data_IF_668441647145
#
_entry.id   IF_668441647145
#
_cell.length_a   1.000
_cell.length_b   1.000
_cell.length_c   1.000
_cell.angle_alpha   90.00
_cell.angle_beta   90.00
_cell.angle_gamma   90.00
#
_symmetry.space_group_name_H-M   'P 1'
#
loop_
_entity.id
_entity.type
_entity.pdbx_description
1 polymer ?
#
# COMPACT_ATOMS: atom_id res chain seq x y z
N UNK A 1 -1.01 -38.13 2.01
CA UNK A 1 -0.02 -37.00 0.50
C UNK A 1 -0.47 -35.62 0.71
N UNK A 2 0.39 -34.96 0.63
CA UNK A 2 0.22 -33.66 0.50
C UNK A 2 -0.67 -33.03 -0.74
N UNK A 3 -1.40 -32.01 -0.54
CA UNK A 3 -1.78 -31.91 -1.46
C UNK A 3 -1.10 -30.50 -2.18
N UNK A 4 -0.30 -30.82 -3.00
CA UNK A 4 0.33 -29.64 -4.09
C UNK A 4 0.12 -29.15 -4.86
N UNK A 5 -0.73 -27.39 -4.03
CA UNK A 5 -1.54 -26.47 -5.20
C UNK A 5 -0.53 -25.82 -6.06
N UNK A 6 -0.40 -25.46 -7.26
CA UNK A 6 -0.03 -24.65 -7.75
C UNK A 6 0.19 -23.51 -6.91
N UNK A 7 1.34 -22.77 -7.34
CA UNK A 7 1.56 -21.16 -7.21
C UNK A 7 0.27 -20.62 -7.40
N UNK A 8 -0.22 -20.26 -8.93
CA UNK A 8 -0.62 -19.96 -10.02
C UNK A 8 -2.39 -20.34 -9.41
N UNK A 9 -2.96 -21.02 -8.94
CA UNK A 9 -3.69 -21.93 -8.23
C UNK A 9 -4.02 -20.93 -6.90
N UNK A 10 -3.57 -21.31 -6.22
CA UNK A 10 -3.36 -20.25 -4.88
C UNK A 10 -3.34 -18.82 -4.72
N UNK A 11 -2.98 -18.32 -5.69
CA UNK A 11 -3.15 -17.05 -6.11
C UNK A 11 -4.09 -16.71 -6.27
N UNK A 12 -4.33 -17.33 -7.28
CA UNK A 12 -6.11 -17.42 -7.84
C UNK A 12 -6.76 -17.22 -6.66
N UNK A 13 -6.72 -18.27 -5.92
CA UNK A 13 -7.49 -18.64 -4.87
C UNK A 13 -8.00 -17.67 -3.69
N UNK A 14 -6.60 -16.56 -3.39
CA UNK A 14 -6.61 -15.73 -2.54
C UNK A 14 -7.04 -14.41 -2.72
N UNK A 15 -6.69 -13.98 -4.49
CA UNK A 15 -7.61 -12.99 -5.36
C UNK A 15 -9.16 -13.08 -4.90
N UNK A 16 -9.40 -13.73 -5.11
CA UNK A 16 -11.06 -14.61 -4.68
C UNK A 16 -11.64 -14.44 -4.18
N UNK A 17 -10.84 -14.40 -2.81
CA UNK A 17 -11.52 -13.72 -1.43
C UNK A 17 -11.21 -12.62 -0.71
N UNK A 18 -10.04 -11.79 -1.50
CA UNK A 18 -9.30 -10.80 -1.13
C UNK A 18 -10.35 -9.65 -2.10
N UNK A 19 -10.16 -8.24 -1.18
CA UNK A 19 -11.04 -7.22 -1.49
C UNK A 19 -10.14 -5.82 -1.11
N UNK A 20 -9.88 -4.90 -1.55
CA UNK A 20 -9.15 -3.26 -1.06
C UNK A 20 -9.96 -2.78 0.07
N UNK A 21 -9.29 -2.92 0.55
CA UNK A 21 -9.02 -1.71 2.27
C UNK A 21 -10.46 -0.73 1.64
N UNK A 22 -11.24 -0.57 2.75
CA UNK A 22 -12.40 0.60 2.65
C UNK A 22 -11.16 1.99 2.66
N UNK A 23 -11.55 3.16 2.14
CA UNK A 23 -11.27 4.37 2.37
C UNK A 23 -11.85 5.06 3.79
N UNK A 24 -10.65 5.88 4.72
CA UNK A 24 -11.17 6.47 5.60
C UNK A 24 -10.70 7.89 5.99
N UNK A 25 -11.62 8.71 6.42
CA UNK A 25 -11.17 10.14 6.87
C UNK A 25 -9.77 10.72 7.73
N UNK A 26 -8.73 10.91 7.13
CA UNK A 26 -7.90 10.95 7.84
C UNK A 26 -7.48 12.61 8.58
N UNK A 27 -7.01 12.75 9.37
CA UNK A 27 -6.59 13.99 10.06
C UNK A 27 -5.86 14.78 8.83
N UNK A 28 -5.68 16.08 8.73
CA UNK A 28 -5.38 16.57 7.37
C UNK A 28 -3.94 16.82 7.73
N UNK A 29 -3.61 17.08 9.10
CA UNK A 29 -1.96 16.90 9.55
C UNK A 29 -1.26 15.63 9.46
N UNK A 30 -2.04 14.74 9.53
CA UNK A 30 -1.94 13.08 9.58
C UNK A 30 -1.78 12.11 8.01
N UNK A 31 -2.35 13.19 7.35
CA UNK A 31 -2.50 12.85 5.64
C UNK A 31 -1.20 12.62 4.87
N UNK A 32 -0.08 13.46 5.83
CA UNK A 32 0.79 13.76 5.05
C UNK A 32 1.56 12.15 4.64
N UNK A 33 1.64 12.04 3.15
CA UNK A 33 2.38 10.63 2.38
C UNK A 33 1.32 9.75 2.11
N UNK A 34 0.11 9.85 2.41
CA UNK A 34 -1.29 8.97 2.24
C UNK A 34 -1.81 9.09 0.99
N UNK A 35 -2.55 8.52 0.43
CA UNK A 35 -2.92 8.60 -1.11
C UNK A 35 -4.54 8.85 -1.19
N UNK A 36 -4.77 9.29 -1.99
CA UNK A 36 -6.14 10.18 -1.56
C UNK A 36 -7.22 9.37 -2.44
N UNK A 37 -8.25 8.92 -1.78
CA UNK A 37 -9.37 7.84 -2.05
C UNK A 37 -10.43 8.58 -2.67
N UNK A 38 -10.38 9.81 -3.12
CA UNK A 38 -11.52 10.68 -3.98
C UNK A 38 -10.89 12.04 -4.62
N UNK A 39 -11.70 12.48 -5.50
CA UNK A 39 -11.47 13.49 -6.05
C UNK A 39 -12.07 15.03 -4.71
N UNK A 40 -11.06 15.65 -4.97
CA UNK A 40 -11.63 17.21 -3.70
C UNK A 40 -11.98 18.22 -4.75
N UNK A 41 -12.79 18.69 -4.43
CA UNK A 41 -13.37 20.21 -4.89
C UNK A 41 -13.36 21.47 -4.15
N UNK A 42 -13.08 22.28 -5.02
CA UNK A 42 -13.45 24.08 -3.93
C UNK A 42 -14.29 24.61 -5.17
N UNK A 43 -15.45 24.45 -4.52
CA UNK A 43 -17.17 24.56 -5.58
C UNK A 43 -16.97 23.33 -6.23
N UNK A 44 -17.10 24.54 -7.90
CA UNK A 44 -16.66 23.15 -8.87
C UNK A 44 -15.75 22.54 -9.73
N UNK A 45 -14.43 23.30 -8.88
CA UNK A 45 -13.16 22.93 -9.52
C UNK A 45 -12.65 22.05 -8.90
N UNK A 46 -11.95 21.17 -9.62
CA UNK A 46 -10.87 20.00 -9.15
C UNK A 46 -9.58 20.69 -8.70
N UNK A 47 -9.48 20.29 -7.42
CA UNK A 47 -8.26 21.15 -6.55
C UNK A 47 -7.37 20.05 -6.63
N UNK A 48 -8.02 18.86 -6.04
CA UNK A 48 -6.88 17.43 -6.05
C UNK A 48 -7.66 16.62 -6.66
N UNK A 49 -7.10 15.51 -7.22
CA UNK A 49 -6.94 14.35 -8.18
C UNK A 49 -6.90 13.22 -7.29
N UNK A 50 -7.92 12.20 -7.32
CA UNK A 50 -8.11 10.61 -6.56
C UNK A 50 -6.62 10.16 -6.63
N UNK A 51 -6.42 9.11 -6.31
CA UNK A 51 -5.09 8.32 -6.53
C UNK A 51 -3.49 9.29 -6.31
N UNK A 52 -3.89 10.12 -6.31
CA UNK A 52 -2.16 11.40 -5.88
C UNK A 52 -2.14 11.23 -4.62
N UNK A 53 -0.98 11.36 -4.08
CA UNK A 53 0.22 11.19 -2.56
C UNK A 53 -0.10 12.61 -1.98
N UNK A 54 -0.66 12.35 -0.93
CA UNK A 54 -0.66 13.88 -0.52
C UNK A 54 0.73 14.37 0.35
N UNK A 55 0.87 15.46 -0.40
CA UNK A 55 2.38 16.37 0.03
C UNK A 55 1.64 17.51 0.71
N UNK A 56 2.56 18.24 1.48
CA UNK A 56 2.45 19.36 2.47
C UNK A 56 1.85 20.50 1.33
N UNK A 57 1.54 20.61 0.03
CA UNK A 57 1.06 21.40 -0.79
C UNK A 57 -0.24 21.41 -1.01
N UNK A 58 -0.59 20.16 -0.96
CA UNK A 58 -1.67 19.39 -0.82
C UNK A 58 -2.42 19.41 0.65
N UNK A 59 -1.70 19.08 1.63
CA UNK A 59 -2.42 19.78 2.65
C UNK A 59 -2.34 21.56 2.83
N UNK A 60 -1.66 22.16 2.73
CA UNK A 60 -1.78 23.52 2.79
C UNK A 60 -3.08 24.13 1.72
N UNK A 61 -2.96 23.53 0.16
CA UNK A 61 -4.47 23.75 -0.63
C UNK A 61 -5.68 23.07 0.51
N UNK A 62 -5.86 22.38 0.96
CA UNK A 62 -6.67 21.62 1.55
C UNK A 62 -7.27 22.50 2.65
N UNK A 63 -6.41 22.50 3.34
CA UNK A 63 -6.79 23.90 4.62
C UNK A 63 -7.23 25.31 4.09
N UNK A 64 -6.90 25.68 2.77
CA UNK A 64 -7.44 26.60 2.41
C UNK A 64 -8.59 27.09 2.17
N UNK A 65 -8.94 25.68 1.87
CA UNK A 65 -10.56 25.83 1.92
C UNK A 65 -11.13 24.60 2.59
N UNK A 66 -10.90 24.96 3.91
CA UNK A 66 -11.39 24.41 5.04
C UNK A 66 -11.71 23.22 5.34
N UNK A 67 -11.19 22.36 4.86
CA UNK A 67 -10.99 20.72 5.37
C UNK A 67 -9.69 20.92 5.99
N UNK A 68 -10.46 19.89 7.35
CA UNK A 68 -9.75 19.26 8.43
C UNK A 68 -8.87 17.48 8.62
N UNK A 69 -10.04 17.13 7.49
CA UNK A 69 -9.37 15.38 6.97
C UNK A 69 -9.75 15.67 5.41
N UNK A 70 -8.61 14.82 5.27
CA UNK A 70 -8.64 14.17 3.56
C UNK A 70 -9.24 12.58 3.49
N UNK A 71 -10.07 12.27 2.87
CA UNK A 71 -10.27 11.22 2.55
C UNK A 71 -9.08 10.12 1.69
N UNK A 72 -9.00 9.22 2.62
CA UNK A 72 -7.17 8.45 2.18
C UNK A 72 -7.57 6.77 2.26
N UNK A 73 -6.90 6.59 1.21
CA UNK A 73 -6.63 4.91 1.35
C UNK A 73 -5.71 4.46 2.29
N UNK A 74 -5.37 3.06 2.85
CA UNK A 74 -4.90 2.55 3.82
C UNK A 74 -3.49 2.42 3.09
N UNK A 75 -1.93 2.14 3.89
CA UNK A 75 -0.99 2.19 3.67
C UNK A 75 -1.12 0.71 3.47
N UNK A 76 -0.33 0.83 1.89
CA UNK A 76 -0.60 -1.16 1.73
C UNK A 76 1.06 -1.72 2.73
N UNK A 77 0.12 -2.55 3.44
CA UNK A 77 1.68 -3.43 4.04
C UNK A 77 1.73 -4.93 3.32
N UNK A 78 2.92 -4.73 2.93
CA UNK A 78 4.10 -5.86 2.23
C UNK A 78 4.68 -6.71 3.11
N UNK A 79 4.00 -7.94 3.31
CA UNK A 79 4.72 -9.28 3.76
C UNK A 79 6.04 -9.18 2.66
N UNK A 80 6.92 -9.40 3.16
CA UNK A 80 7.69 -10.35 1.89
C UNK A 80 8.53 -11.31 2.53
N UNK A 81 8.33 -12.87 1.84
CA UNK A 81 8.95 -14.19 2.25
C UNK A 81 9.67 -14.77 1.85
N UNK A 82 11.04 -15.19 1.84
CA UNK A 82 11.89 -15.50 1.12
C UNK A 82 12.31 -16.97 1.35
N UNK A 83 11.39 -17.92 0.79
CA UNK A 83 11.63 -19.69 0.64
C UNK A 83 12.20 -20.63 0.16
N UNK A 84 13.80 -20.91 0.47
CA UNK A 84 14.50 -21.93 -0.71
C UNK A 84 15.39 -22.88 0.71
N UNK A 85 15.73 -23.78 0.88
CA UNK A 85 16.63 -24.78 1.66
C UNK A 85 17.95 -24.09 1.72
N UNK A 86 18.06 -23.49 0.65
CA UNK A 86 19.50 -23.19 -0.10
C UNK A 86 20.19 -21.85 0.63
N UNK A 87 19.02 -21.18 1.01
CA UNK A 87 19.17 -19.41 1.10
C UNK A 87 19.61 -19.20 2.20
N UNK A 88 20.50 -18.08 2.50
CA UNK A 88 21.06 -17.71 3.51
C UNK A 88 20.57 -16.17 3.68
N UNK A 89 20.78 -15.54 5.22
CA UNK A 89 20.30 -14.06 5.12
C UNK A 89 22.07 -13.56 4.80
N UNK A 90 22.07 -12.36 4.15
CA UNK A 90 23.49 -11.58 3.68
C UNK A 90 23.90 -10.90 5.28
N UNK A 91 25.29 -11.37 4.82
CA UNK A 91 26.30 -11.31 6.10
C UNK A 91 26.83 -12.33 6.89
N UNK A 92 26.09 -13.60 6.60
CA UNK A 92 26.70 -14.95 6.89
C UNK A 92 28.17 -15.62 5.60
N UNK A 93 28.27 -16.82 6.00
CA UNK A 93 29.67 -16.94 4.90
C UNK A 93 28.72 -18.27 4.44
N UNK A 94 29.01 -18.01 2.67
CA UNK A 94 27.92 -19.14 1.91
C UNK A 94 28.83 -20.69 2.41
N UNK A 95 27.94 -21.27 2.20
CA UNK A 95 28.76 -23.27 2.70
C UNK A 95 28.35 -23.93 0.98
N UNK A 96 28.98 -24.73 0.76
CA UNK A 96 28.28 -25.10 -0.81
C UNK A 96 27.51 -25.00 -1.69
N UNK A 97 26.29 -25.13 -1.93
CA UNK A 97 25.45 -24.47 -2.94
C UNK A 97 24.65 -23.57 -2.34
N UNK A 98 24.80 -23.12 -1.55
CA UNK A 98 23.83 -22.01 0.15
C UNK A 98 24.26 -20.83 -1.39
N UNK A 99 23.02 -19.66 -1.08
CA UNK A 99 22.96 -18.60 -1.81
C UNK A 99 21.92 -17.53 -0.39
N UNK A 100 22.56 -16.27 -1.04
CA UNK A 100 21.92 -15.24 -0.10
C UNK A 100 20.22 -15.19 -0.88
N UNK A 101 19.78 -14.72 0.40
CA UNK A 101 18.01 -14.50 0.10
C UNK A 101 18.50 -12.72 -0.48
#
# INVERSE_FOLDING_TARGET
MAEHTRVDEFLTSLLAICKPLDSFEMPLLDAHGATLSADIYAGERLVMREGSRIRSTQIGLAASIGLDHLPTRPHPRVVVLSAGPDLVEPGKALAGEEEYE
#
